data_IF_096880313756
#
_entry.id   IF_096880313756
#
_cell.length_a   1.000
_cell.length_b   1.000
_cell.length_c   1.000
_cell.angle_alpha   90.00
_cell.angle_beta   90.00
_cell.angle_gamma   90.00
#
_symmetry.space_group_name_H-M   'P 1'
#
loop_
_entity.id
_entity.type
_entity.pdbx_description
1 polymer ?
#
# COMPACT_ATOMS: atom_id res chain seq x y z
N UNK A 1 -1.13 -25.41 5.74
CA UNK A 1 -0.99 -25.11 6.86
C UNK A 1 -0.03 -23.58 7.20
N UNK A 2 -0.94 -22.40 6.77
CA UNK A 2 -0.69 -21.28 6.68
C UNK A 2 -1.90 -20.82 6.95
N UNK A 3 -2.87 -20.53 6.60
CA UNK A 3 -4.08 -19.84 6.73
C UNK A 3 -5.13 -19.99 7.89
N UNK A 4 -4.48 -21.26 8.70
CA UNK A 4 -4.98 -21.66 10.11
C UNK A 4 -3.98 -20.98 10.86
N UNK A 5 -2.53 -20.32 10.66
CA UNK A 5 -1.59 -19.56 11.54
C UNK A 5 -2.57 -18.07 11.62
N UNK A 6 -3.16 -17.63 10.37
CA UNK A 6 -3.55 -16.11 10.06
C UNK A 6 -5.41 -15.78 10.59
N UNK A 7 -5.97 -17.08 11.11
CA UNK A 7 -7.30 -16.92 11.40
C UNK A 7 -8.43 -17.36 10.34
N UNK A 8 -9.58 -17.73 10.22
CA UNK A 8 -10.76 -17.69 9.72
C UNK A 8 -10.81 -16.25 8.95
N UNK A 9 -10.14 -14.57 8.92
CA UNK A 9 -10.51 -14.21 8.15
C UNK A 9 -9.49 -13.91 6.38
N UNK A 10 -8.67 -15.40 7.38
CA UNK A 10 -7.92 -15.56 6.10
C UNK A 10 -8.34 -16.20 4.85
N UNK A 11 -9.64 -16.89 4.98
CA UNK A 11 -10.05 -17.54 4.49
C UNK A 11 -11.25 -17.38 3.28
N UNK A 12 -11.50 -15.82 4.24
CA UNK A 12 -12.40 -15.46 3.92
C UNK A 12 -11.97 -14.01 2.37
N UNK A 13 -10.56 -13.37 3.00
CA UNK A 13 -9.81 -12.99 2.06
C UNK A 13 -9.38 -13.42 1.04
N UNK A 14 -8.92 -14.88 1.19
CA UNK A 14 -8.50 -15.96 -0.24
C UNK A 14 -9.88 -15.70 -0.97
N UNK A 15 -10.88 -16.16 -0.22
CA UNK A 15 -12.18 -16.94 -1.08
C UNK A 15 -12.78 -15.53 -1.57
N UNK A 16 -12.35 -13.97 -1.64
CA UNK A 16 -12.59 -12.41 -2.29
C UNK A 16 -11.75 -12.78 -3.59
N UNK A 17 -10.43 -12.90 -3.31
CA UNK A 17 -9.16 -13.19 -4.45
C UNK A 17 -9.86 -13.69 -5.62
N UNK A 18 -9.57 -13.38 -6.74
CA UNK A 18 -10.09 -14.63 -8.33
C UNK A 18 -8.62 -15.51 -8.14
N UNK A 19 -8.35 -16.23 -7.33
CA UNK A 19 -7.34 -17.40 -7.27
C UNK A 19 -7.97 -19.12 -8.04
N UNK A 20 -7.58 -19.36 -8.99
CA UNK A 20 -8.11 -20.63 -8.68
C UNK A 20 -7.63 -21.63 -7.71
N UNK A 21 -8.26 -23.13 -8.58
CA UNK A 21 -7.72 -24.07 -7.04
C UNK A 21 -6.10 -23.87 -6.96
N UNK A 22 -6.06 -24.52 -8.31
CA UNK A 22 -4.52 -25.10 -8.39
C UNK A 22 -3.21 -23.67 -7.85
N UNK A 23 -3.79 -22.06 -7.63
CA UNK A 23 -2.68 -21.43 -7.19
C UNK A 23 -3.13 -21.66 -5.26
N UNK A 24 -4.50 -21.37 -5.31
CA UNK A 24 -4.37 -21.69 -3.81
C UNK A 24 -3.64 -23.06 -2.96
N UNK A 25 -2.87 -23.80 -3.87
CA UNK A 25 -2.41 -24.92 -3.11
C UNK A 25 -1.01 -24.58 -3.25
N UNK A 26 -0.63 -23.37 -3.73
CA UNK A 26 0.79 -23.20 -3.92
C UNK A 26 1.31 -21.92 -2.89
N UNK A 27 1.96 -22.36 -2.30
CA UNK A 27 2.26 -21.67 -1.16
C UNK A 27 2.62 -19.85 -1.84
N UNK A 28 3.74 -19.44 -3.00
CA UNK A 28 3.82 -18.79 -3.01
C UNK A 28 2.95 -18.25 -3.39
N UNK A 29 1.94 -18.51 -4.67
CA UNK A 29 0.65 -17.64 -4.94
C UNK A 29 -0.01 -17.24 -4.01
N UNK A 30 -0.40 -17.84 -3.08
CA UNK A 30 -1.01 -17.35 -1.93
C UNK A 30 -0.22 -16.10 -0.57
N UNK A 31 0.86 -16.36 -0.92
CA UNK A 31 1.27 -15.07 -0.20
C UNK A 31 1.32 -14.34 -0.98
N UNK A 32 1.91 -14.25 -2.02
CA UNK A 32 1.86 -13.46 -3.20
C UNK A 32 1.00 -12.30 -2.97
N UNK A 33 -0.27 -13.22 -2.90
CA UNK A 33 -1.90 -12.54 -2.83
C UNK A 33 -2.31 -11.75 -1.22
N UNK A 34 -1.78 -12.42 -0.35
CA UNK A 34 -2.00 -11.96 0.43
C UNK A 34 -1.23 -10.72 0.86
N UNK A 35 -0.02 -10.69 0.68
CA UNK A 35 0.94 -9.40 -0.03
C UNK A 35 0.69 -8.37 -0.62
N UNK A 36 0.30 -8.57 -1.70
CA UNK A 36 -0.75 -7.42 -2.67
C UNK A 36 -1.95 -7.18 -1.95
N UNK A 37 -2.92 -7.83 -1.22
CA UNK A 37 -4.22 -7.59 -0.37
C UNK A 37 -3.81 -6.16 0.77
N UNK A 38 -2.92 -6.61 1.13
CA UNK A 38 -2.13 -5.87 2.51
C UNK A 38 -1.54 -4.53 1.92
N UNK A 39 -1.06 -4.44 1.18
CA UNK A 39 -0.35 -3.55 0.18
C UNK A 39 -2.02 -2.79 -0.35
N UNK A 40 -2.19 -1.66 0.73
CA UNK A 40 -3.00 -0.76 0.15
C UNK A 40 -2.54 -0.07 -0.95
N UNK A 41 -3.41 -0.27 -2.39
CA UNK A 41 -2.49 0.48 -3.32
C UNK A 41 -2.93 2.07 -2.83
N UNK A 42 -1.93 2.75 -3.03
CA UNK A 42 -1.58 3.83 -2.57
C UNK A 42 -2.60 4.59 -3.83
N UNK A 43 -3.65 5.42 -3.34
CA UNK A 43 -4.25 6.30 -4.65
C UNK A 43 -3.25 7.64 -4.85
N UNK A 44 -2.59 7.47 -5.74
CA UNK A 44 -1.62 8.41 -6.03
C UNK A 44 -2.59 9.86 -6.24
N UNK A 45 -3.99 10.08 -6.63
CA UNK A 45 -4.87 11.58 -6.78
C UNK A 45 -5.19 11.95 -5.17
N UNK A 46 -5.06 10.66 -4.57
CA UNK A 46 -5.54 11.09 -2.67
C UNK A 46 -4.14 11.74 -2.39
N UNK A 47 -2.88 10.86 -2.48
CA UNK A 47 -1.10 11.39 -1.93
C UNK A 47 -1.28 12.44 -2.59
N UNK A 48 -1.24 12.83 -4.08
CA UNK A 48 -1.53 14.31 -4.48
C UNK A 48 -2.18 15.74 -4.04
N UNK A 49 -3.47 15.62 -3.42
CA UNK A 49 -4.49 16.30 -2.86
C UNK A 49 -4.43 16.55 -1.94
N UNK A 50 -3.48 15.60 -0.77
CA UNK A 50 -3.30 15.44 0.52
C UNK A 50 -2.05 16.56 0.43
N UNK A 51 -0.78 16.15 -0.51
CA UNK A 51 0.33 16.87 -0.69
C UNK A 51 0.20 18.19 -1.31
N UNK A 52 -1.20 18.95 -1.74
CA UNK A 52 -1.61 20.38 -2.23
C UNK A 52 -2.19 21.15 -0.96
N UNK A 53 -2.53 19.94 -0.13
CA UNK A 53 -3.18 20.52 0.66
C UNK A 53 -2.58 21.01 2.35
N UNK A 54 -1.26 20.82 1.65
CA UNK A 54 -0.49 20.77 2.90
C UNK A 54 -0.08 21.99 3.19
N UNK A 55 0.24 22.57 4.42
CA UNK A 55 0.66 23.91 4.76
C UNK A 55 1.36 24.05 5.68
N UNK A 56 2.49 24.61 5.69
CA UNK A 56 3.28 24.82 6.96
C UNK A 56 3.15 24.95 8.07
N UNK A 57 3.07 24.06 9.24
CA UNK A 57 2.78 24.75 10.52
C UNK A 57 3.47 25.32 11.61
N UNK A 58 2.91 26.02 12.00
CA UNK A 58 3.71 27.22 13.34
C UNK A 58 4.56 26.74 13.68
N UNK A 59 5.00 24.74 14.31
CA UNK A 59 5.88 24.42 15.02
C UNK A 59 6.66 24.02 14.03
N UNK A 60 6.70 23.80 12.77
CA UNK A 60 7.32 23.32 11.84
C UNK A 60 8.40 23.88 11.56
N UNK A 61 9.85 23.51 11.15
CA UNK A 61 11.11 24.35 10.66
C UNK A 61 10.80 24.42 9.29
N UNK A 62 10.99 25.39 8.38
CA UNK A 62 10.78 25.34 7.22
C UNK A 62 11.95 24.22 6.57
N UNK A 63 13.36 23.91 6.98
CA UNK A 63 13.76 22.29 6.63
C UNK A 63 12.88 21.43 6.43
N UNK A 64 12.51 21.09 7.54
CA UNK A 64 11.35 20.12 7.50
C UNK A 64 10.62 20.05 6.81
N UNK A 65 10.18 21.16 6.58
CA UNK A 65 8.76 21.02 5.63
C UNK A 65 9.04 20.84 4.21
N UNK A 66 10.42 21.84 3.80
CA UNK A 66 11.10 21.20 2.51
C UNK A 66 11.33 20.05 2.25
N UNK A 67 12.45 19.64 3.21
CA UNK A 67 12.73 18.44 3.07
C UNK A 67 11.62 17.37 2.66
N UNK A 68 10.45 16.97 3.43
CA UNK A 68 9.48 16.26 3.55
C UNK A 68 8.69 16.89 1.95
N UNK A 69 8.28 17.60 1.73
CA UNK A 69 8.34 18.08 0.28
C UNK A 69 8.44 17.26 -1.00
N UNK A 70 10.19 17.67 -0.80
CA UNK A 70 10.61 17.27 -1.67
C UNK A 70 11.09 15.54 -1.58
N UNK A 71 11.00 14.91 -0.91
CA UNK A 71 10.62 13.32 -0.73
C UNK A 71 9.69 12.97 -1.32
N UNK A 72 8.31 13.76 -1.14
CA UNK A 72 7.48 12.97 -1.46
C UNK A 72 6.84 13.50 -2.93
N UNK A 73 7.59 14.72 -3.74
CA UNK A 73 7.66 15.01 -4.90
C UNK A 73 8.42 13.97 -5.90
N UNK A 74 9.52 13.48 -5.25
CA UNK A 74 10.18 12.73 -5.55
C UNK A 74 9.75 11.01 -6.15
N UNK A 75 9.20 11.01 -5.14
CA UNK A 75 8.43 9.71 -4.88
C UNK A 75 6.82 9.56 -6.09
N UNK A 76 6.33 10.27 -6.26
CA UNK A 76 5.03 11.34 -7.24
C UNK A 76 5.46 11.06 -8.58
N UNK A 77 7.04 11.58 -9.06
CA UNK A 77 7.85 11.51 -10.25
C UNK A 77 7.89 10.21 -10.82
N UNK A 78 8.40 9.21 -9.87
CA UNK A 78 9.02 8.08 -10.19
C UNK A 78 7.71 6.79 -10.07
N UNK A 79 6.81 6.98 -10.16
CA UNK A 79 5.42 6.56 -10.47
C UNK A 79 4.48 7.10 -11.46
N UNK A 80 5.24 7.80 -12.41
CA UNK A 80 4.45 8.32 -13.60
C UNK A 80 5.66 8.11 -14.85
N UNK A 81 6.01 7.39 -14.90
CA UNK A 81 7.36 6.43 -16.08
C UNK A 81 6.84 5.14 -16.13
#
# INVERSE_FOLDING_TARGET
MLIYCMGDEADDILRGQALSDAQRHQYQAVRDTLDAYFVSRKNIIYERAKFNQRVQQANETVDSFVALCFGQKLQLRSTAQ
#
